data_IF_414355892575
#
_entry.id   IF_414355892575
#
_cell.length_a   1.000
_cell.length_b   1.000
_cell.length_c   1.000
_cell.angle_alpha   90.00
_cell.angle_beta   90.00
_cell.angle_gamma   90.00
#
_symmetry.space_group_name_H-M   'P 1'
#
loop_
_entity.id
_entity.type
_entity.pdbx_description
1 polymer ?
#
# COMPACT_ATOMS: atom_id res chain seq x y z
N UNK A 1 -0.44 36.79 48.25
CA UNK A 1 -1.51 35.84 47.83
C UNK A 1 -0.62 35.67 46.41
N UNK A 2 -0.59 34.70 45.88
CA UNK A 2 0.70 33.67 44.55
C UNK A 2 -0.49 34.11 43.57
N UNK A 3 0.14 35.01 42.50
CA UNK A 3 -0.64 35.47 41.13
C UNK A 3 -0.30 34.09 40.40
N UNK A 4 -1.61 33.22 40.27
CA UNK A 4 -1.42 32.28 39.27
C UNK A 4 -1.22 32.85 37.99
N UNK A 5 0.14 32.46 37.41
CA UNK A 5 0.58 32.16 36.38
C UNK A 5 -0.43 31.21 35.36
N UNK A 6 -0.76 31.56 34.04
CA UNK A 6 -1.81 31.12 33.12
C UNK A 6 -0.25 30.01 32.71
N UNK A 7 -0.61 28.77 32.98
CA UNK A 7 -0.29 27.57 32.23
C UNK A 7 -0.15 28.10 31.05
N UNK A 8 0.52 28.48 30.14
CA UNK A 8 1.38 29.01 29.06
C UNK A 8 1.24 27.84 27.82
N UNK A 9 0.13 26.83 27.74
CA UNK A 9 -0.31 25.10 26.63
C UNK A 9 -0.85 26.00 25.93
N UNK A 10 -1.12 26.06 24.73
CA UNK A 10 -1.00 25.64 23.70
C UNK A 10 -2.45 24.39 23.80
N UNK A 11 -3.66 25.39 23.52
CA UNK A 11 -4.54 24.40 23.16
C UNK A 11 -4.48 22.97 22.50
N UNK A 12 -5.05 21.64 22.79
CA UNK A 12 -4.51 20.66 21.87
C UNK A 12 -5.14 20.49 20.34
N UNK A 13 -6.65 21.39 20.20
CA UNK A 13 -6.67 21.63 19.06
C UNK A 13 -6.01 22.69 17.78
N UNK A 14 -4.90 23.39 18.53
CA UNK A 14 -3.90 24.21 17.80
C UNK A 14 -2.90 23.63 17.91
N UNK A 15 -2.33 22.16 18.19
CA UNK A 15 -1.54 21.53 18.39
C UNK A 15 -1.69 20.56 16.98
N UNK A 16 -2.81 19.94 17.22
CA UNK A 16 -3.38 19.13 15.97
C UNK A 16 -3.19 20.15 14.67
N UNK A 17 -4.09 21.39 14.73
CA UNK A 17 -3.76 22.32 13.64
C UNK A 17 -2.40 22.33 12.82
N UNK A 18 -1.40 22.74 13.90
CA UNK A 18 0.25 22.97 13.59
C UNK A 18 1.06 21.16 13.17
N UNK A 19 0.46 20.27 13.73
CA UNK A 19 0.68 18.78 13.14
C UNK A 19 0.39 18.73 11.70
N UNK A 20 -0.95 18.94 11.18
CA UNK A 20 -1.54 18.86 10.31
C UNK A 20 -0.83 19.72 8.76
N UNK A 21 -0.09 20.98 9.48
CA UNK A 21 0.37 21.61 8.39
C UNK A 21 2.02 21.20 7.67
N UNK A 22 2.67 19.76 8.62
CA UNK A 22 3.81 19.46 8.86
C UNK A 22 3.94 18.71 7.45
N UNK A 23 5.07 18.06 6.89
CA UNK A 23 5.39 17.23 5.76
C UNK A 23 5.49 15.56 7.38
N UNK A 24 4.71 14.53 6.27
CA UNK A 24 4.89 13.58 7.34
C UNK A 24 6.20 12.85 7.57
N UNK A 25 7.49 13.08 7.03
CA UNK A 25 8.86 12.92 7.29
C UNK A 25 8.93 13.70 9.12
N UNK A 26 8.64 15.19 8.83
CA UNK A 26 9.05 15.81 10.01
C UNK A 26 8.07 15.32 11.04
N UNK A 27 6.44 14.96 11.18
CA UNK A 27 5.53 14.27 11.88
C UNK A 27 6.54 13.25 13.25
N UNK A 28 7.00 12.16 11.98
CA UNK A 28 7.78 10.85 12.00
C UNK A 28 8.97 11.99 13.39
N UNK A 29 9.35 12.80 13.23
CA UNK A 29 10.42 13.17 13.87
C UNK A 29 10.24 13.86 15.53
N UNK A 30 9.00 14.29 15.29
CA UNK A 30 8.08 15.18 16.04
C UNK A 30 7.71 14.28 17.11
N UNK A 31 7.43 12.99 16.41
CA UNK A 31 7.03 12.05 17.89
C UNK A 31 8.11 11.89 19.07
N UNK A 32 9.00 12.19 18.74
CA UNK A 32 10.15 12.36 20.15
C UNK A 32 10.20 13.50 20.68
N UNK A 33 9.47 14.71 20.18
CA UNK A 33 9.37 15.82 21.33
C UNK A 33 8.94 15.75 22.61
N UNK A 34 7.61 15.55 22.43
CA UNK A 34 6.69 15.21 23.90
C UNK A 34 5.98 14.36 23.48
N UNK A 35 5.32 13.91 24.54
CA UNK A 35 4.44 12.58 24.95
C UNK A 35 3.10 12.90 24.33
N UNK A 36 2.72 14.53 24.42
CA UNK A 36 1.11 14.91 23.98
C UNK A 36 1.57 14.85 22.17
N UNK A 37 2.84 15.15 21.69
CA UNK A 37 2.82 15.11 20.07
C UNK A 37 2.81 13.40 19.71
N UNK A 38 3.38 12.38 20.43
CA UNK A 38 3.39 11.13 20.08
C UNK A 38 2.10 10.85 20.22
N UNK A 39 1.31 11.37 21.09
CA UNK A 39 -0.36 10.76 21.23
C UNK A 39 -0.86 10.93 19.99
N UNK A 40 -0.34 12.21 19.90
CA UNK A 40 -1.67 12.73 19.06
C UNK A 40 -1.32 12.48 17.22
N UNK A 41 -0.28 11.99 17.17
CA UNK A 41 0.31 11.95 15.70
C UNK A 41 -0.05 10.20 15.40
N UNK A 42 0.09 9.69 16.32
CA UNK A 42 -0.40 8.06 16.32
C UNK A 42 -1.47 7.56 16.95
N UNK A 43 -2.54 8.92 16.83
CA UNK A 43 -4.21 8.83 16.66
C UNK A 43 -4.38 8.39 15.55
N UNK A 44 -5.53 7.56 15.19
CA UNK A 44 -6.17 6.89 13.80
C UNK A 44 -7.06 8.09 13.07
N UNK A 45 -7.81 8.89 14.03
CA UNK A 45 -8.17 10.09 13.80
C UNK A 45 -7.18 11.09 13.24
N UNK A 46 -6.15 11.00 13.78
CA UNK A 46 -5.40 12.47 13.01
C UNK A 46 -4.68 12.03 12.23
N UNK A 47 -4.00 10.66 11.56
CA UNK A 47 -4.23 10.42 10.37
C UNK A 47 -4.98 10.08 9.45
N UNK A 48 -6.54 9.85 9.50
CA UNK A 48 -7.83 10.24 9.33
C UNK A 48 -7.53 11.73 8.45
N UNK A 49 -7.27 12.73 9.45
CA UNK A 49 -7.22 14.39 9.18
C UNK A 49 -6.09 14.56 8.37
N UNK A 50 -5.07 14.28 8.48
CA UNK A 50 -4.01 14.28 7.55
C UNK A 50 -3.89 13.56 6.02
N UNK A 51 -4.42 12.67 6.06
CA UNK A 51 -4.59 11.84 4.93
C UNK A 51 -5.92 12.81 3.83
N UNK A 52 -6.58 13.46 4.11
CA UNK A 52 -7.84 14.18 4.10
C UNK A 52 -7.11 15.39 3.63
N UNK A 53 -6.13 16.00 4.44
CA UNK A 53 -6.02 17.15 4.02
C UNK A 53 -4.25 17.24 2.92
N UNK A 54 -4.01 16.00 2.74
CA UNK A 54 -2.57 15.43 1.69
C UNK A 54 -3.51 15.73 0.56
N UNK A 55 -4.61 15.01 0.77
CA UNK A 55 -5.16 14.72 -0.46
C UNK A 55 -5.85 16.28 -1.12
N UNK A 56 -6.49 16.73 -0.54
CA UNK A 56 -7.27 17.77 -0.80
C UNK A 56 -6.64 19.42 -1.65
N UNK A 57 -5.20 19.22 -0.73
CA UNK A 57 -3.99 19.96 -1.52
C UNK A 57 -3.71 19.48 -2.52
N UNK A 58 -3.57 17.97 -2.77
CA UNK A 58 -2.91 17.37 -4.38
C UNK A 58 -3.94 18.17 -5.10
N UNK A 59 -5.70 18.14 -4.72
CA UNK A 59 -6.43 18.91 -5.78
C UNK A 59 -6.60 20.26 -6.06
N UNK A 60 -6.19 20.92 -4.84
CA UNK A 60 -6.26 22.05 -5.14
C UNK A 60 -5.05 23.11 -5.58
N UNK A 61 -3.93 22.29 -5.68
CA UNK A 61 -2.76 23.08 -5.80
C UNK A 61 -2.31 22.44 -7.33
N UNK A 62 -2.16 23.02 -8.43
CA UNK A 62 -1.75 22.44 -9.83
C UNK A 62 -0.47 22.84 -9.72
N UNK A 63 0.13 23.42 -8.83
CA UNK A 63 1.78 23.69 -8.26
C UNK A 63 2.20 22.40 -7.44
N UNK A 64 1.38 21.88 -7.09
CA UNK A 64 2.13 20.67 -6.47
C UNK A 64 2.70 19.26 -6.78
N UNK A 65 3.88 19.05 -6.29
CA UNK A 65 5.48 18.49 -7.03
C UNK A 65 4.48 16.95 -6.50
N UNK A 66 3.97 16.19 -7.86
CA UNK A 66 4.30 15.13 -7.84
C UNK A 66 5.02 14.33 -7.13
N UNK A 67 4.91 13.36 -5.75
CA UNK A 67 5.57 12.01 -5.60
C UNK A 67 5.93 11.20 -6.90
N UNK A 68 6.62 10.72 -7.60
CA UNK A 68 6.78 9.40 -8.20
C UNK A 68 7.37 7.94 -7.74
N UNK A 69 6.74 6.89 -7.81
CA UNK A 69 7.72 5.93 -7.89
C UNK A 69 8.56 5.34 -9.13
N UNK A 70 9.61 5.05 -8.77
CA UNK A 70 11.00 4.99 -10.05
C UNK A 70 11.01 3.44 -9.92
N UNK A 71 10.55 3.09 -11.36
CA UNK A 71 11.25 1.73 -10.64
C UNK A 71 12.82 1.33 -12.44
N UNK A 72 13.97 1.41 -11.22
CA UNK A 72 15.21 1.32 -12.24
C UNK A 72 15.56 0.30 -12.27
N UNK A 73 16.19 -0.73 -13.22
CA UNK A 73 16.76 -1.57 -13.78
C UNK A 73 18.26 -1.72 -14.35
N UNK A 74 19.12 -1.91 -13.86
CA UNK A 74 20.63 -2.49 -14.37
C UNK A 74 20.94 -3.54 -14.75
N UNK A 75 20.54 -3.72 -16.74
CA UNK A 75 21.12 -4.81 -16.96
C UNK A 75 22.25 -5.71 -16.97
N UNK A 76 22.77 -4.54 -16.32
CA UNK A 76 24.50 -5.95 -16.42
C UNK A 76 24.66 -6.35 -14.81
N UNK A 77 24.14 -5.49 -14.02
CA UNK A 77 24.30 -6.12 -12.42
C UNK A 77 23.33 -7.19 -12.39
N UNK A 78 21.85 -7.12 -12.93
CA UNK A 78 20.77 -7.46 -12.59
C UNK A 78 20.21 -7.39 -11.21
N UNK A 79 20.69 -5.77 -11.22
CA UNK A 79 19.79 -4.59 -9.83
C UNK A 79 18.72 -4.12 -10.50
N UNK A 80 17.48 -4.61 -9.32
CA UNK A 80 16.73 -3.85 -9.98
C UNK A 80 16.09 -2.77 -8.24
N UNK A 81 16.15 -1.22 -8.27
CA UNK A 81 15.58 -0.50 -7.19
C UNK A 81 14.65 0.21 -7.33
N UNK A 82 13.48 0.28 -6.60
CA UNK A 82 12.45 1.03 -6.23
C UNK A 82 12.54 1.84 -5.32
N UNK A 83 12.72 3.08 -5.95
CA UNK A 83 12.90 4.33 -5.22
C UNK A 83 11.17 5.38 -5.53
N UNK A 84 11.02 6.17 -4.20
CA UNK A 84 10.33 7.34 -4.09
C UNK A 84 11.18 8.53 -4.75
N UNK A 85 10.38 9.03 -5.89
CA UNK A 85 11.12 10.82 -6.49
C UNK A 85 9.87 11.88 -6.44
N UNK A 86 11.06 13.15 -6.48
CA UNK A 86 9.96 14.14 -6.80
C UNK A 86 10.44 15.16 -7.52
N UNK A 87 9.35 15.80 -8.11
CA UNK A 87 10.32 16.57 -9.49
C UNK A 87 11.34 17.32 -8.76
N UNK A 88 11.04 17.64 -7.72
CA UNK A 88 12.25 19.13 -7.23
C UNK A 88 13.41 18.13 -6.70
N UNK A 89 13.13 16.89 -5.89
CA UNK A 89 14.23 15.89 -5.66
C UNK A 89 15.25 15.39 -7.20
N UNK A 90 14.84 15.18 -7.91
CA UNK A 90 15.52 14.82 -9.65
C UNK A 90 16.46 16.05 -9.68
N UNK A 91 16.14 17.56 -9.51
CA UNK A 91 17.48 18.69 -9.57
C UNK A 91 18.71 18.32 -8.17
N UNK A 92 18.57 17.62 -7.10
CA UNK A 92 19.63 17.01 -6.37
C UNK A 92 19.78 15.94 -5.97
N UNK A 93 20.99 15.67 -5.17
CA UNK A 93 20.68 13.95 -4.76
C UNK A 93 19.41 13.32 -4.48
N UNK A 94 18.87 12.39 -4.81
CA UNK A 94 17.60 11.47 -4.16
C UNK A 94 17.99 11.13 -2.86
N UNK A 95 17.58 11.76 -2.08
CA UNK A 95 17.42 11.52 -0.43
C UNK A 95 17.14 9.85 -0.46
N UNK A 96 15.75 9.21 -1.39
CA UNK A 96 14.92 8.41 -1.27
C UNK A 96 15.13 7.24 -0.70
N UNK A 97 14.48 6.63 0.15
CA UNK A 97 14.43 5.12 0.61
C UNK A 97 14.20 4.62 -0.44
N UNK A 98 15.33 3.57 -0.56
CA UNK A 98 15.58 2.79 -1.90
C UNK A 98 15.28 1.04 -1.39
N UNK A 99 14.58 0.44 -1.84
CA UNK A 99 14.17 -0.83 -1.84
C UNK A 99 14.93 -1.53 -2.83
N UNK A 100 16.30 -2.01 -2.39
CA UNK A 100 17.04 -3.09 -3.75
C UNK A 100 16.67 -4.21 -3.82
N UNK A 101 16.77 -4.92 -4.51
CA UNK A 101 16.54 -6.59 -4.90
C UNK A 101 17.51 -6.70 -6.10
N UNK A 102 18.28 -7.58 -5.60
CA UNK A 102 19.17 -8.57 -6.46
C UNK A 102 18.51 -9.92 -7.37
N UNK A 103 17.97 -10.03 -8.18
CA UNK A 103 17.37 -10.90 -8.57
C UNK A 103 17.14 -11.10 -9.98
N UNK A 104 17.45 -12.06 -10.57
CA UNK A 104 17.10 -12.17 -12.18
C UNK A 104 15.82 -11.98 -13.03
N UNK A 105 14.94 -11.44 -11.74
CA UNK A 105 13.20 -11.87 -12.44
C UNK A 105 12.93 -9.59 -11.73
N UNK A 106 12.25 -9.68 -12.41
CA UNK A 106 11.30 -8.26 -12.24
C UNK A 106 10.93 -8.13 -11.26
N UNK A 107 10.77 -6.95 -10.53
CA UNK A 107 9.97 -6.27 -9.71
C UNK A 107 8.89 -5.56 -10.29
N UNK A 108 7.76 -5.63 -10.16
CA UNK A 108 6.53 -4.90 -10.83
C UNK A 108 5.70 -4.43 -9.21
N UNK A 109 4.86 -3.18 -10.19
CA UNK A 109 4.24 -2.37 -9.18
C UNK A 109 2.84 -2.67 -9.16
N UNK A 110 2.60 -3.53 -8.37
CA UNK A 110 0.95 -3.21 -8.16
C UNK A 110 0.32 -1.96 -8.21
N UNK A 111 0.80 -1.11 -6.93
CA UNK A 111 -0.15 -0.16 -6.92
C UNK A 111 0.24 0.44 -5.51
N UNK A 112 -0.15 1.63 -5.17
CA UNK A 112 -0.39 2.63 -3.86
C UNK A 112 -1.63 2.72 -3.57
N UNK A 113 -1.59 3.18 -2.24
CA UNK A 113 -2.90 3.22 -1.39
C UNK A 113 -2.35 4.23 0.07
N UNK A 114 -3.22 5.44 -0.25
CA UNK A 114 -2.65 5.83 1.43
C UNK A 114 -1.24 6.03 1.78
N UNK A 115 -0.19 6.47 0.60
CA UNK A 115 0.96 5.83 1.22
C UNK A 115 2.19 4.88 1.31
N UNK A 116 1.03 3.65 1.46
CA UNK A 116 1.86 2.05 1.46
C UNK A 116 1.79 1.41 -0.42
N UNK A 117 3.01 1.04 -0.79
CA UNK A 117 3.24 0.66 -2.00
C UNK A 117 3.44 -0.97 -1.67
N UNK A 118 2.55 -1.49 -2.41
CA UNK A 118 2.71 -2.88 -3.17
C UNK A 118 3.36 -3.36 -4.25
N UNK A 119 4.06 -4.04 -4.29
CA UNK A 119 5.21 -4.89 -4.88
C UNK A 119 4.94 -6.28 -4.93
N UNK A 120 5.11 -6.83 -6.37
CA UNK A 120 5.32 -8.42 -6.80
C UNK A 120 7.13 -8.30 -6.91
N UNK A 121 7.57 -9.31 -5.25
CA UNK A 121 8.76 -9.33 -5.95
C UNK A 121 9.31 -10.60 -6.29
N UNK A 122 10.53 -10.83 -6.79
CA UNK A 122 10.99 -12.45 -6.59
C UNK A 122 11.20 -13.31 -5.50
N UNK A 123 10.62 -14.57 -5.59
CA UNK A 123 10.50 -15.44 -4.38
C UNK A 123 12.19 -15.98 -4.69
N UNK A 124 13.12 -15.95 -3.63
CA UNK A 124 14.70 -16.66 -3.50
C UNK A 124 14.50 -18.26 -3.42
N UNK A 125 13.06 -18.87 -3.15
CA UNK A 125 12.93 -20.45 -3.04
C UNK A 125 13.17 -20.79 -4.60
N UNK A 126 13.13 -20.23 -5.47
CA UNK A 126 12.81 -20.75 -6.87
C UNK A 126 11.63 -21.46 -6.89
N UNK A 127 10.59 -20.91 -6.12
CA UNK A 127 9.06 -21.51 -6.18
C UNK A 127 8.38 -20.88 -7.04
N UNK A 128 7.68 -20.99 -7.88
CA UNK A 128 6.53 -20.11 -8.51
C UNK A 128 5.42 -19.32 -7.79
N UNK A 129 5.77 -19.12 -6.30
CA UNK A 129 4.82 -18.82 -5.69
C UNK A 129 5.20 -17.12 -5.78
N UNK A 130 4.21 -16.61 -6.33
CA UNK A 130 4.34 -15.14 -6.15
C UNK A 130 4.21 -14.43 -5.12
N UNK A 131 5.37 -14.05 -4.57
CA UNK A 131 5.81 -12.69 -3.41
C UNK A 131 5.62 -11.58 -3.44
N UNK A 132 4.73 -10.74 -2.73
CA UNK A 132 4.50 -9.57 -2.58
C UNK A 132 4.98 -8.40 -1.37
N UNK A 133 5.42 -7.57 -1.39
CA UNK A 133 5.88 -6.66 -0.70
C UNK A 133 4.97 -5.50 -0.48
N UNK A 134 4.29 -5.41 0.97
CA UNK A 134 3.84 -3.67 1.18
C UNK A 134 4.48 -3.29 1.88
N UNK A 135 4.76 -2.10 1.43
CA UNK A 135 5.98 -0.70 1.66
C UNK A 135 5.42 0.45 2.54
N UNK A 136 5.95 0.95 3.63
CA UNK A 136 5.94 2.44 3.78
C UNK A 136 7.10 3.11 3.47
N UNK A 137 7.26 4.05 2.80
CA UNK A 137 8.46 4.46 2.33
C UNK A 137 8.21 5.83 3.08
N UNK A 138 7.66 6.34 4.12
CA UNK A 138 7.89 7.03 5.13
C UNK A 138 8.08 6.43 6.24
N UNK A 139 7.80 5.22 6.62
CA UNK A 139 8.28 4.83 7.86
C UNK A 139 9.21 3.88 7.47
N UNK A 140 9.90 3.48 6.23
CA UNK A 140 10.89 2.50 5.80
C UNK A 140 10.03 1.09 6.46
N UNK A 141 8.64 0.90 6.93
CA UNK A 141 8.42 -0.14 7.28
C UNK A 141 7.87 -1.38 6.34
N UNK A 142 8.01 -2.61 6.32
CA UNK A 142 8.00 -3.64 5.13
C UNK A 142 7.43 -4.71 5.71
N UNK A 143 6.24 -5.31 4.62
CA UNK A 143 5.67 -6.99 5.00
C UNK A 143 5.53 -7.75 4.05
N UNK A 144 6.08 -8.55 3.69
CA UNK A 144 6.38 -9.75 3.03
C UNK A 144 4.59 -10.09 3.10
N UNK A 145 4.33 -11.03 1.76
CA UNK A 145 3.12 -11.78 1.94
C UNK A 145 3.20 -12.66 1.06
N UNK A 146 3.35 -14.30 0.78
CA UNK A 146 3.31 -15.22 -0.19
C UNK A 146 1.75 -15.36 -0.25
N UNK A 147 1.29 -15.18 -1.60
CA UNK A 147 0.03 -15.55 -2.29
C UNK A 147 0.32 -16.60 -1.86
N UNK A 148 -1.23 -17.70 -1.33
CA UNK A 148 -0.95 -19.05 -1.56
C UNK A 148 -1.87 -19.90 -2.42
N UNK A 149 -0.98 -19.67 -3.80
CA UNK A 149 -1.80 -20.69 -4.53
C UNK A 149 -1.37 -22.00 -4.86
N UNK A 150 -2.00 -22.80 -4.85
CA UNK A 150 -1.37 -24.22 -5.00
C UNK A 150 -1.05 -25.14 -6.55
N UNK A 151 -0.60 -24.04 -7.29
CA UNK A 151 -0.24 -24.50 -8.30
C UNK A 151 0.97 -25.43 -8.33
N UNK A 152 0.98 -26.52 -9.33
CA UNK A 152 2.21 -27.28 -9.56
C UNK A 152 2.89 -26.68 -10.59
N UNK A 153 4.50 -26.94 -9.93
CA UNK A 153 5.61 -26.54 -11.06
C UNK A 153 5.42 -27.07 -12.58
N UNK A 154 4.38 -28.62 -12.66
CA UNK A 154 3.98 -28.84 -14.21
C UNK A 154 3.31 -27.89 -15.36
N UNK A 155 2.33 -27.22 -14.38
CA UNK A 155 1.66 -26.67 -14.85
C UNK A 155 2.18 -25.24 -15.67
N UNK A 156 3.27 -25.18 -15.42
CA UNK A 156 3.54 -24.09 -16.09
C UNK A 156 4.81 -23.90 -17.05
N UNK A 157 4.47 -23.24 -18.33
CA UNK A 157 5.52 -23.06 -19.47
C UNK A 157 5.44 -21.96 -19.41
N UNK A 158 6.24 -21.29 -18.66
CA UNK A 158 7.08 -19.39 -18.76
C UNK A 158 5.80 -18.54 -18.39
N UNK A 159 4.64 -18.54 -17.20
CA UNK A 159 4.29 -17.38 -16.81
C UNK A 159 4.28 -17.39 -14.95
N UNK A 160 4.51 -16.15 -14.70
CA UNK A 160 4.09 -16.28 -13.09
C UNK A 160 2.56 -16.56 -13.25
N UNK A 161 1.77 -17.26 -11.99
CA UNK A 161 0.76 -18.00 -11.81
C UNK A 161 -0.34 -16.67 -11.61
N UNK A 162 0.49 -15.31 -11.22
CA UNK A 162 -0.72 -14.71 -10.50
C UNK A 162 0.06 -13.09 -10.43
N UNK A 163 0.19 -12.46 -11.89
CA UNK A 163 0.23 -11.32 -12.63
C UNK A 163 -1.34 -10.62 -11.88
N UNK A 164 -2.56 -11.11 -11.72
CA UNK A 164 -3.66 -10.57 -11.32
C UNK A 164 -3.59 -10.14 -10.25
N UNK A 165 -3.20 -9.13 -9.08
CA UNK A 165 -3.01 -8.75 -8.44
C UNK A 165 -3.26 -7.38 -7.75
N UNK A 166 -4.23 -6.98 -7.08
CA UNK A 166 -5.02 -5.76 -6.88
C UNK A 166 -4.54 -5.40 -5.36
N UNK A 167 -4.18 -4.09 -5.04
CA UNK A 167 -4.12 -3.59 -3.78
C UNK A 167 -5.27 -2.02 -3.54
N UNK A 168 -5.78 -2.21 -2.41
CA UNK A 168 -6.51 -1.33 -2.01
C UNK A 168 -6.79 -1.18 -0.35
N UNK A 169 -7.71 0.06 -0.08
CA UNK A 169 -8.19 -0.24 1.09
C UNK A 169 -9.92 0.15 1.22
N UNK A 170 -10.21 -0.89 2.26
CA UNK A 170 -11.41 -0.82 2.60
C UNK A 170 -11.97 -0.23 3.67
N UNK A 171 -12.43 1.07 2.73
CA UNK A 171 -12.76 2.08 3.88
C UNK A 171 -14.54 1.98 4.57
N UNK A 172 -15.30 0.60 4.19
CA UNK A 172 -15.90 0.06 5.22
C UNK A 172 -15.33 -0.48 6.34
N UNK A 173 -14.36 -1.24 6.26
CA UNK A 173 -13.92 -2.32 7.24
C UNK A 173 -12.29 -1.43 8.10
N UNK A 174 -12.11 -0.41 7.54
CA UNK A 174 -10.66 0.68 8.02
C UNK A 174 -9.34 -0.95 7.99
N UNK A 175 -9.38 -1.21 6.71
CA UNK A 175 -8.51 -2.19 6.19
C UNK A 175 -7.66 -1.79 4.91
N UNK A 176 -6.64 -2.34 4.87
CA UNK A 176 -5.78 -2.41 3.49
C UNK A 176 -6.02 -4.01 2.84
N UNK A 177 -6.57 -4.34 1.76
CA UNK A 177 -6.77 -5.53 1.36
C UNK A 177 -5.66 -5.44 -0.18
N UNK A 178 -5.37 -6.91 0.10
CA UNK A 178 -4.76 -7.52 -1.28
C UNK A 178 -5.50 -8.69 -2.19
N UNK A 179 -5.73 -8.16 -3.25
CA UNK A 179 -6.82 -9.28 -3.80
C UNK A 179 -5.76 -10.18 -5.13
N UNK A 180 -5.81 -11.46 -5.14
CA UNK A 180 -5.39 -12.00 -5.88
C UNK A 180 -6.18 -13.40 -6.91
N UNK A 181 -6.18 -13.24 -7.75
CA UNK A 181 -6.57 -13.76 -8.72
C UNK A 181 -6.15 -14.92 -9.82
N UNK A 182 -6.19 -16.22 -9.39
CA UNK A 182 -5.94 -17.49 -10.50
C UNK A 182 -6.82 -17.13 -11.33
N UNK A 183 -6.14 -17.69 -12.60
CA UNK A 183 -6.56 -17.67 -13.92
C UNK A 183 -6.22 -19.26 -14.42
N UNK A 184 -6.92 -19.93 -15.26
CA UNK A 184 -6.37 -21.42 -15.51
C UNK A 184 -4.70 -20.76 -16.51
N UNK A 185 -3.94 -21.58 -16.39
CA UNK A 185 -3.59 -23.27 -16.22
C UNK A 185 -4.64 -23.65 -14.88
N UNK A 186 -3.97 -22.66 -13.43
CA UNK A 186 -4.27 -22.48 -12.23
C UNK A 186 -5.53 -23.20 -11.86
N UNK A 187 -6.30 -23.96 -11.23
CA UNK A 187 -7.35 -23.74 -10.22
C UNK A 187 -8.01 -22.19 -10.31
N UNK A 188 -8.76 -21.98 -10.84
CA UNK A 188 -9.42 -20.35 -10.92
C UNK A 188 -10.06 -20.62 -9.10
N UNK A 189 -9.73 -19.31 -9.16
CA UNK A 189 -9.91 -18.65 -7.40
C UNK A 189 -9.21 -17.34 -7.63
N UNK A 190 -10.33 -16.35 -6.56
CA UNK A 190 -9.75 -15.27 -5.94
C UNK A 190 -9.57 -15.42 -4.21
N UNK A 191 -8.54 -14.83 -4.14
CA UNK A 191 -8.19 -15.06 -2.18
C UNK A 191 -8.11 -13.68 -2.29
N UNK A 192 -8.38 -13.33 -0.93
CA UNK A 192 -8.68 -11.49 -0.88
C UNK A 192 -7.64 -12.06 0.90
N UNK A 193 -6.15 -10.89 1.04
CA UNK A 193 -5.84 -10.86 2.01
C UNK A 193 -6.16 -9.61 2.67
N UNK A 194 -6.63 -9.84 4.54
CA UNK A 194 -7.05 -8.96 5.15
C UNK A 194 -5.28 -8.30 5.77
N UNK A 195 -4.95 -7.43 5.85
CA UNK A 195 -4.23 -6.73 6.41
C UNK A 195 -4.24 -6.43 8.15
N UNK A 196 -5.36 -6.10 8.45
CA UNK A 196 -5.67 -6.00 10.05
C UNK A 196 -5.98 -7.41 10.23
N UNK A 197 -6.71 -8.41 9.64
CA UNK A 197 -6.57 -9.87 10.06
C UNK A 197 -5.01 -10.86 10.00
N UNK A 198 -4.16 -10.36 9.40
CA UNK A 198 -2.86 -10.69 9.08
C UNK A 198 -3.30 -12.37 7.93
N UNK A 199 -4.35 -12.28 7.27
CA UNK A 199 -4.87 -13.79 6.51
C UNK A 199 -4.91 -13.56 5.39
N UNK A 200 -5.42 -14.62 4.38
CA UNK A 200 -6.02 -15.29 3.46
C UNK A 200 -7.27 -15.55 3.26
N UNK A 201 -7.92 -15.35 2.95
CA UNK A 201 -9.32 -15.56 2.41
C UNK A 201 -10.24 -16.04 1.26
N UNK A 202 -10.73 -17.23 0.83
CA UNK A 202 -11.26 -16.86 -0.34
C UNK A 202 -12.60 -16.56 -0.61
N UNK A 203 -12.61 -15.68 -1.58
CA UNK A 203 -14.26 -15.43 -1.90
C UNK A 203 -14.10 -15.93 -3.00
N UNK A 204 -15.83 -16.36 -2.18
CA UNK A 204 -16.35 -17.75 -2.84
C UNK A 204 -17.52 -16.82 -3.66
N UNK A 205 -18.13 -16.15 -3.53
CA UNK A 205 -18.86 -14.73 -4.17
C UNK A 205 -18.41 -14.89 -5.90
N UNK A 206 -17.24 -14.76 -6.00
CA UNK A 206 -17.03 -14.89 -7.49
C UNK A 206 -16.45 -15.88 -8.55
N UNK A 207 -17.65 -16.38 -9.73
CA UNK A 207 -17.68 -17.42 -10.30
C UNK A 207 -16.99 -17.44 -11.92
N UNK A 208 -16.75 -18.75 -12.41
CA UNK A 208 -15.85 -18.58 -13.89
C UNK A 208 -16.82 -17.61 -14.61
N UNK A 209 -18.14 -17.70 -14.58
CA UNK A 209 -19.30 -17.47 -15.63
C UNK A 209 -19.32 -15.85 -16.48
N UNK A 210 -18.77 -15.46 -15.21
CA UNK A 210 -18.63 -13.85 -15.68
C UNK A 210 -17.63 -13.34 -17.03
N UNK A 211 -18.02 -12.81 -17.67
CA UNK A 211 -16.81 -13.00 -18.67
C UNK A 211 -15.89 -11.60 -18.26
N UNK A 212 -14.68 -12.36 -17.48
CA UNK A 212 -13.36 -11.58 -17.10
C UNK A 212 -12.61 -11.28 -18.62
N UNK A 213 -13.03 -10.15 -19.03
CA UNK A 213 -11.74 -9.32 -20.04
C UNK A 213 -11.01 -8.36 -19.03
N UNK A 214 -9.36 -9.12 -19.95
CA UNK A 214 -8.34 -8.58 -18.86
C UNK A 214 -7.73 -6.87 -19.27
N UNK A 215 -8.39 -6.52 -20.39
CA UNK A 215 -8.14 -4.80 -20.86
C UNK A 215 -8.96 -4.01 -20.30
N UNK A 216 -9.57 -4.42 -18.97
CA UNK A 216 -10.53 -3.31 -18.78
C UNK A 216 -10.17 -2.50 -17.30
N UNK A 217 -10.12 -1.85 -17.31
CA UNK A 217 -9.74 -0.94 -16.26
C UNK A 217 -10.28 -0.79 -15.13
N UNK A 218 -11.76 -0.41 -15.64
CA UNK A 218 -12.92 -0.77 -15.14
C UNK A 218 -13.65 -2.55 -14.27
N UNK A 219 -12.98 -3.40 -14.94
CA UNK A 219 -12.95 -4.38 -14.52
C UNK A 219 -12.02 -4.61 -13.13
N UNK A 220 -10.80 -3.65 -12.35
CA UNK A 220 -10.53 -3.89 -11.20
C UNK A 220 -10.72 -3.39 -10.49
N UNK A 221 -11.45 -2.09 -10.64
CA UNK A 221 -12.43 -1.60 -10.04
C UNK A 221 -13.72 -2.19 -9.03
N UNK A 222 -14.33 -2.95 -10.09
CA UNK A 222 -15.35 -3.74 -10.40
C UNK A 222 -15.22 -5.09 -9.75
N UNK A 223 -14.41 -5.34 -9.90
CA UNK A 223 -13.61 -6.30 -9.08
C UNK A 223 -13.59 -6.72 -7.73
N UNK A 224 -12.72 -5.32 -7.23
CA UNK A 224 -12.51 -4.84 -6.22
C UNK A 224 -13.94 -4.45 -5.37
N UNK A 225 -14.80 -3.95 -5.11
CA UNK A 225 -15.63 -3.16 -5.64
C UNK A 225 -17.09 -4.55 -5.26
N UNK A 226 -16.90 -5.50 -6.07
CA UNK A 226 -17.85 -6.79 -5.92
C UNK A 226 -17.31 -7.64 -4.92
N UNK A 227 -16.06 -8.01 -5.07
CA UNK A 227 -15.66 -8.23 -3.92
C UNK A 227 -15.61 -8.68 -2.63
N UNK A 228 -15.81 -6.75 -2.33
CA UNK A 228 -15.55 -6.38 -1.00
C UNK A 228 -17.61 -6.27 -1.01
N UNK A 229 -17.72 -6.28 -1.54
CA UNK A 229 -19.62 -6.05 -1.61
C UNK A 229 -20.06 -7.45 -1.58
N UNK A 230 -19.21 -8.39 -1.90
CA UNK A 230 -19.86 -10.25 -1.93
C UNK A 230 -19.59 -10.59 -0.44
N UNK A 231 -18.66 -10.29 -0.14
CA UNK A 231 -18.38 -10.81 2.04
C UNK A 231 -19.61 -10.12 2.29
N UNK A 232 -20.19 -8.92 1.93
CA UNK A 232 -22.04 -8.33 2.83
C UNK A 232 -22.69 -9.94 2.88
N UNK A 233 -22.93 -10.18 1.60
CA UNK A 233 -24.28 -11.36 2.06
C UNK A 233 -24.04 -12.77 3.19
N UNK A 234 -22.54 -12.90 3.16
CA UNK A 234 -22.42 -14.35 3.91
C UNK A 234 -22.54 -13.75 5.61
N UNK A 235 -22.80 -12.56 6.44
CA UNK A 235 -22.88 -12.69 7.32
C UNK A 235 -23.92 -12.04 8.06
N UNK A 236 -25.29 -11.95 6.83
CA UNK A 236 -26.71 -11.67 7.17
C UNK A 236 -27.71 -13.00 7.73
N UNK A 237 -26.96 -14.10 8.22
CA UNK A 237 -27.80 -15.30 8.38
C UNK A 237 -27.46 -15.82 9.84
#
# INVERSE_FOLDING_TARGET
MLKNKPNGHLPEELVIQILLKQSVRDLLRWKSVCKLWFTIINNPSFIEQLLEVIINNQNNNKSSNPYFIVNSWNRTSKEQCISIDSYQTLASIPEIHRVGFTSPHTICIVGSCNGIVCLIVPNKSNDYVTSLLLWNPATKQTKYLNVPYSCSLKDHYKRDCCDNIGFGFDVKYNDYKVIAVAEPPCPFGVKVYSLKNNSWTICSSCSKDDSWDRNNLTYWVFALVECIRGQRKGKEE
#
